data_IF_952556784367
#
_entry.id   IF_952556784367
#
_cell.length_a   1.000
_cell.length_b   1.000
_cell.length_c   1.000
_cell.angle_alpha   90.00
_cell.angle_beta   90.00
_cell.angle_gamma   90.00
#
_symmetry.space_group_name_H-M   'P 1'
#
loop_
_entity.id
_entity.type
_entity.pdbx_description
1 polymer ?
#
# COMPACT_ATOMS: atom_id res chain seq x y z
N UNK A 1 0.12 -10.46 3.63
CA UNK A 1 0.70 -10.07 2.62
C UNK A 1 2.30 -9.10 3.52
N UNK A 2 1.85 -8.63 4.61
CA UNK A 2 2.98 -7.82 5.03
C UNK A 2 4.13 -8.56 5.33
N UNK A 3 3.99 -10.40 5.95
CA UNK A 3 4.80 -10.96 5.68
C UNK A 3 5.68 -11.65 4.58
N UNK A 4 4.79 -11.63 3.57
CA UNK A 4 5.71 -11.83 2.34
C UNK A 4 5.97 -10.59 2.04
N UNK A 5 6.05 -9.28 2.06
CA UNK A 5 7.00 -8.19 1.26
C UNK A 5 8.26 -7.98 2.42
N UNK A 6 8.16 -8.57 3.76
CA UNK A 6 9.12 -8.55 4.12
C UNK A 6 10.45 -9.22 3.87
N UNK A 7 11.48 -8.51 4.46
CA UNK A 7 12.87 -9.59 4.12
C UNK A 7 13.37 -8.80 2.96
N UNK A 8 13.14 -7.43 1.96
CA UNK A 8 13.80 -7.19 0.97
C UNK A 8 14.53 -5.95 0.94
N UNK A 9 15.21 -6.09 1.97
CA UNK A 9 16.18 -5.04 2.55
C UNK A 9 15.70 -3.58 2.38
N UNK A 10 16.18 -2.22 2.51
CA UNK A 10 15.82 -1.04 2.26
C UNK A 10 15.76 -1.43 0.73
N UNK A 11 14.50 0.08 0.17
CA UNK A 11 14.56 0.04 -0.91
C UNK A 11 13.37 1.06 -1.66
N UNK A 12 13.88 2.71 -0.81
CA UNK A 12 13.30 3.61 -1.02
C UNK A 12 13.00 3.87 -2.55
N UNK A 13 14.15 3.78 -2.84
CA UNK A 13 14.17 4.53 -4.82
C UNK A 13 13.17 3.37 -5.47
N UNK A 14 13.17 1.92 -5.51
CA UNK A 14 11.82 0.79 -5.41
C UNK A 14 10.77 1.55 -5.53
N UNK A 15 10.20 1.32 -3.85
CA UNK A 15 9.16 2.20 -3.74
C UNK A 15 8.83 3.41 -4.20
N UNK A 16 9.14 4.31 -4.87
CA UNK A 16 8.94 5.82 -5.51
C UNK A 16 8.66 5.26 -6.71
N UNK A 17 9.45 4.08 -7.59
CA UNK A 17 9.22 3.68 -8.87
C UNK A 17 7.97 2.97 -9.05
N UNK A 18 7.62 2.49 -7.64
CA UNK A 18 6.40 1.77 -8.22
C UNK A 18 5.28 2.35 -7.47
N UNK A 19 5.28 3.99 -6.88
CA UNK A 19 4.19 4.86 -6.52
C UNK A 19 4.37 5.58 -8.07
N UNK A 20 5.05 6.03 -8.80
CA UNK A 20 5.17 6.81 -9.41
C UNK A 20 4.18 5.31 -10.69
N UNK A 21 4.77 4.20 -11.35
CA UNK A 21 4.29 3.30 -12.06
C UNK A 21 2.62 3.06 -12.09
N UNK A 22 2.44 2.93 -10.86
CA UNK A 22 1.02 3.03 -9.90
C UNK A 22 0.30 4.31 -10.96
N UNK A 23 0.69 5.63 -10.57
CA UNK A 23 0.22 6.40 -11.54
C UNK A 23 -0.28 6.87 -12.63
N UNK A 24 0.79 6.14 -13.40
CA UNK A 24 0.63 6.47 -14.84
C UNK A 24 -0.53 4.89 -15.18
N UNK A 25 -0.45 3.85 -14.74
CA UNK A 25 -1.37 3.04 -14.70
C UNK A 25 -2.93 3.33 -14.78
N UNK A 26 -3.05 4.28 -13.29
CA UNK A 26 -4.68 4.93 -13.46
C UNK A 26 -4.60 5.38 -14.46
N UNK A 27 -3.61 6.17 -15.05
CA UNK A 27 -3.84 7.19 -16.17
C UNK A 27 -4.23 6.40 -17.96
N UNK A 28 -3.82 5.25 -17.39
CA UNK A 28 -3.87 4.31 -18.64
C UNK A 28 -5.63 3.99 -18.44
N UNK A 29 -6.28 3.76 -17.51
CA UNK A 29 -7.46 3.39 -17.22
C UNK A 29 -8.32 4.57 -17.25
N UNK A 30 -8.06 5.69 -17.48
CA UNK A 30 -8.98 6.49 -17.70
C UNK A 30 -9.31 7.35 -15.76
N UNK A 31 -8.24 6.96 -15.30
CA UNK A 31 -8.84 7.30 -13.42
C UNK A 31 -7.48 8.27 -12.91
N UNK A 32 -6.91 8.92 -13.96
CA UNK A 32 -5.47 9.93 -13.74
C UNK A 32 -5.75 11.13 -12.19
N UNK A 33 -4.24 10.73 -11.42
CA UNK A 33 -4.07 11.76 -10.41
C UNK A 33 -4.73 13.26 -10.34
N UNK A 34 -5.58 13.76 -9.55
CA UNK A 34 -6.16 14.71 -10.15
C UNK A 34 -8.13 14.71 -10.48
N UNK A 35 -8.23 12.96 -10.56
CA UNK A 35 -9.39 12.78 -10.22
C UNK A 35 -9.50 12.19 -8.72
N UNK A 36 -11.15 12.39 -8.48
CA UNK A 36 -11.17 11.89 -7.22
C UNK A 36 -11.14 10.52 -7.37
N UNK A 37 -11.10 9.75 -7.88
CA UNK A 37 -11.03 8.27 -7.97
C UNK A 37 -9.46 8.15 -7.60
N UNK A 38 -8.85 9.13 -9.28
CA UNK A 38 -7.40 8.73 -9.17
C UNK A 38 -6.61 9.00 -7.64
N UNK A 39 -6.80 9.85 -7.16
CA UNK A 39 -6.27 10.54 -5.90
C UNK A 39 -6.54 9.70 -5.12
N UNK A 40 -7.65 9.20 -4.72
CA UNK A 40 -8.14 8.13 -3.54
C UNK A 40 -6.93 6.84 -3.83
N UNK A 41 -7.12 6.67 -4.53
CA UNK A 41 -6.27 5.40 -5.26
C UNK A 41 -4.83 5.35 -5.50
N UNK A 42 -4.11 6.93 -5.74
CA UNK A 42 -2.47 6.80 -5.46
C UNK A 42 -2.67 7.13 -3.78
N UNK A 43 -3.25 7.96 -3.17
CA UNK A 43 -2.95 7.94 -1.15
C UNK A 43 -3.33 6.15 -0.88
N UNK A 44 -3.71 5.41 -1.14
CA UNK A 44 -4.22 4.03 -0.75
C UNK A 44 -2.96 3.01 -1.20
N UNK A 45 -2.45 4.18 -2.45
CA UNK A 45 -1.24 2.99 -2.77
C UNK A 45 -0.17 3.43 -1.73
N UNK A 46 0.01 4.54 -1.79
CA UNK A 46 1.49 4.83 -1.73
C UNK A 46 1.63 4.64 0.34
N UNK A 47 0.64 4.82 0.95
CA UNK A 47 0.08 4.51 2.11
C UNK A 47 0.41 3.10 2.34
N UNK A 48 0.15 1.93 1.29
CA UNK A 48 0.01 0.85 1.67
C UNK A 48 1.51 0.44 1.38
N UNK A 49 2.05 1.05 0.24
CA UNK A 49 3.26 0.60 0.02
C UNK A 49 4.45 1.36 1.23
N UNK A 50 4.37 2.02 2.06
CA UNK A 50 5.26 2.45 2.89
C UNK A 50 4.85 1.58 4.57
N UNK A 51 3.65 1.02 4.40
CA UNK A 51 3.61 0.04 5.29
C UNK A 51 3.95 -1.60 4.92
N UNK A 52 4.12 -1.56 3.60
CA UNK A 52 4.74 -3.04 3.18
C UNK A 52 6.28 -3.36 3.18
N UNK A 53 6.80 -1.81 3.25
CA UNK A 53 8.29 -1.79 3.43
C UNK A 53 8.93 -1.86 4.82
N UNK A 54 7.40 -1.36 5.92
CA UNK A 54 8.01 -1.62 7.07
C UNK A 54 8.56 -2.13 7.55
N UNK A 55 9.08 -3.91 7.43
CA UNK A 55 9.79 -4.85 8.03
C UNK A 55 11.11 -5.33 6.91
N UNK A 56 11.98 -4.17 6.59
CA UNK A 56 13.61 -4.66 5.86
C UNK A 56 14.38 -5.81 6.28
N UNK A 57 14.14 -6.40 7.37
CA UNK A 57 15.26 -7.21 7.63
C UNK A 57 14.78 -8.06 7.40
N UNK A 58 13.41 -8.71 7.98
CA UNK A 58 13.23 -10.14 8.15
C UNK A 58 11.75 -10.61 8.26
N UNK A 59 10.83 -11.51 7.45
CA UNK A 59 9.72 -11.89 7.56
C UNK A 59 9.25 -12.09 9.18
N UNK A 60 10.30 -12.55 9.78
CA UNK A 60 10.00 -12.93 11.23
C UNK A 60 9.51 -11.48 12.40
N UNK A 61 10.04 -10.43 11.79
CA UNK A 61 8.95 -9.04 12.37
C UNK A 61 8.54 -8.66 12.04
N UNK A 62 7.24 -9.09 11.54
CA UNK A 62 6.06 -9.49 11.20
C UNK A 62 4.76 -10.05 11.96
N UNK A 63 4.31 -9.23 13.15
CA UNK A 63 3.51 -9.83 14.18
C UNK A 63 2.55 -10.80 13.56
N UNK A 64 2.22 -12.18 14.18
CA UNK A 64 1.07 -13.06 13.89
C UNK A 64 -0.04 -12.03 14.12
N UNK A 65 -1.40 -12.50 13.03
CA UNK A 65 -2.83 -11.14 12.77
C UNK A 65 -2.97 -10.25 12.64
N UNK A 66 -1.68 -9.21 12.13
CA UNK A 66 -1.57 -8.12 12.00
C UNK A 66 -2.43 -8.04 10.53
N UNK A 67 -3.22 -7.00 10.52
CA UNK A 67 -4.45 -7.18 9.46
C UNK A 67 -3.97 -5.75 9.18
N UNK A 68 -4.29 -5.59 7.53
CA UNK A 68 -4.59 -4.28 6.72
C UNK A 68 -6.21 -3.68 6.77
N UNK A 69 -5.77 -2.25 7.26
CA UNK A 69 -7.41 -1.79 7.87
C UNK A 69 -7.65 -1.59 6.41
N UNK A 70 -9.32 -1.72 6.45
CA UNK A 70 -10.35 -0.98 5.58
C UNK A 70 -9.70 0.52 4.84
N UNK A 71 -10.03 0.82 3.69
CA UNK A 71 -9.28 2.22 2.94
C UNK A 71 -10.88 2.65 2.60
N UNK A 72 -11.12 3.99 2.66
CA UNK A 72 -12.48 4.79 2.32
C UNK A 72 -12.07 5.77 1.73
N UNK A 73 -12.94 6.46 0.86
CA UNK A 73 -12.42 8.04 -0.15
C UNK A 73 -11.22 8.72 0.89
N UNK A 74 -11.49 8.92 2.07
CA UNK A 74 -11.08 9.59 3.02
C UNK A 74 -9.69 9.24 3.85
N UNK A 75 -9.31 8.23 3.51
CA UNK A 75 -8.34 7.26 3.89
C UNK A 75 -8.61 5.84 5.13
N UNK A 76 -7.41 5.70 5.60
CA UNK A 76 -7.60 4.31 6.49
C UNK A 76 -8.71 4.77 7.74
N UNK A 77 -9.81 3.07 7.55
CA UNK A 77 -10.43 3.68 8.68
C UNK A 77 -10.34 2.53 9.09
N UNK A 78 -9.49 3.09 10.87
CA UNK A 78 -9.92 2.69 12.16
C UNK A 78 -11.01 1.42 12.62
N UNK A 79 -10.49 0.38 13.01
CA UNK A 79 -11.92 -0.65 13.32
C UNK A 79 -12.41 -1.90 12.45
N UNK A 80 -12.31 -2.01 10.67
CA UNK A 80 -12.93 -2.55 10.34
C UNK A 80 -11.10 -3.37 9.50
N UNK A 81 -11.08 -4.43 9.95
CA UNK A 81 -10.51 -4.82 9.84
C UNK A 81 -11.14 -6.45 8.62
N UNK A 82 -10.37 -6.52 7.56
CA UNK A 82 -10.54 -7.07 6.42
C UNK A 82 -10.23 -8.69 7.12
N UNK A 83 -11.07 -9.46 7.57
CA UNK A 83 -10.98 -10.22 7.88
C UNK A 83 -11.11 -11.45 6.72
N UNK A 84 -10.26 -12.21 6.46
CA UNK A 84 -10.41 -13.39 4.91
C UNK A 84 -11.26 -14.59 5.96
N UNK A 85 -12.13 -14.83 5.67
CA UNK A 85 -12.88 -16.17 5.43
C UNK A 85 -12.19 -17.61 5.15
#
# INVERSE_FOLDING_TARGET
>A
MLRMHAGNGEHVEMDRRADDAFDAALADVGSPVGTSLGDTLSAYFRWANVRMAAHHRSPDEVAPGQSIPRWSWDGPVTGDVIRKK
#
